data_IF_115740172306
#
_entry.id   IF_115740172306
#
_cell.length_a   1.000
_cell.length_b   1.000
_cell.length_c   1.000
_cell.angle_alpha   90.00
_cell.angle_beta   90.00
_cell.angle_gamma   90.00
#
_symmetry.space_group_name_H-M   'P 1'
#
loop_
_entity.id
_entity.type
_entity.pdbx_description
1 polymer ?
#
# COMPACT_ATOMS: atom_id res chain seq x y z
N UNK A 1 -20.50 -18.22 -7.85
CA UNK A 1 -21.41 -16.84 -7.06
C UNK A 1 -21.14 -17.82 -5.71
N UNK A 2 -20.44 -17.79 -4.66
CA UNK A 2 -20.48 -17.87 -3.16
C UNK A 2 -20.90 -16.43 -2.24
N UNK A 3 -22.31 -16.46 -1.90
CA UNK A 3 -22.53 -15.91 -0.93
C UNK A 3 -22.05 -15.75 0.56
N UNK A 4 -21.23 -14.68 1.39
CA UNK A 4 -20.44 -15.66 2.54
C UNK A 4 -22.34 -15.74 3.39
N UNK A 5 -22.23 -16.77 4.27
CA UNK A 5 -23.98 -16.77 5.19
C UNK A 5 -24.21 -15.84 6.18
N UNK A 6 -25.46 -15.10 6.67
CA UNK A 6 -25.27 -14.57 7.17
C UNK A 6 -25.19 -15.54 8.79
N UNK A 7 -24.01 -15.16 9.22
CA UNK A 7 -23.31 -15.97 10.51
C UNK A 7 -21.86 -15.96 11.09
N UNK A 8 -22.11 -15.51 12.39
CA UNK A 8 -20.74 -15.55 13.02
C UNK A 8 -19.35 -15.60 12.77
N UNK A 9 -18.85 -15.10 13.05
CA UNK A 9 -16.74 -15.21 12.58
C UNK A 9 -16.30 -16.59 12.45
N UNK A 10 -16.59 -16.95 11.21
CA UNK A 10 -15.61 -18.38 11.13
C UNK A 10 -14.65 -18.32 11.28
N UNK A 11 -14.16 -18.30 12.41
CA UNK A 11 -12.48 -18.64 12.61
C UNK A 11 -11.34 -19.84 12.60
N UNK A 12 -12.28 -20.38 10.99
CA UNK A 12 -11.18 -21.44 10.46
C UNK A 12 -10.25 -21.63 10.32
N UNK A 13 -9.77 -19.93 9.20
CA UNK A 13 -8.48 -20.48 8.59
C UNK A 13 -8.03 -18.56 9.16
N UNK A 14 -6.64 -18.81 10.05
CA UNK A 14 -6.01 -17.41 9.54
C UNK A 14 -5.15 -17.64 8.81
N UNK A 15 -4.86 -16.33 8.07
CA UNK A 15 -4.07 -16.63 6.90
C UNK A 15 -2.43 -16.57 7.69
N UNK A 16 -2.00 -15.89 9.18
CA UNK A 16 -0.64 -15.79 9.46
C UNK A 16 -0.77 -16.85 10.53
N UNK A 17 -0.35 -17.70 10.49
CA UNK A 17 -0.16 -18.53 11.54
C UNK A 17 1.23 -18.01 12.52
N UNK A 18 2.17 -17.22 12.05
CA UNK A 18 3.08 -17.10 12.64
C UNK A 18 3.97 -15.30 11.96
N UNK A 19 3.98 -14.09 12.86
CA UNK A 19 4.77 -13.78 12.68
C UNK A 19 5.81 -13.26 13.77
N UNK A 20 7.32 -13.06 13.28
CA UNK A 20 8.31 -12.75 14.06
C UNK A 20 7.82 -10.81 13.99
N UNK A 21 7.59 -10.83 15.29
CA UNK A 21 7.14 -9.53 15.37
C UNK A 21 7.90 -8.29 16.06
N UNK A 22 9.27 -8.94 16.54
CA UNK A 22 10.50 -8.09 16.63
C UNK A 22 10.95 -7.23 15.11
N UNK A 23 10.68 -8.04 14.35
CA UNK A 23 10.80 -7.54 12.88
C UNK A 23 9.91 -6.24 12.68
N UNK A 24 9.07 -5.52 14.12
CA UNK A 24 8.26 -4.48 13.86
C UNK A 24 9.23 -3.01 14.52
N UNK A 25 9.77 -3.52 15.24
CA UNK A 25 11.15 -2.82 16.30
C UNK A 25 11.85 -2.38 15.31
N UNK A 26 12.01 -3.09 13.90
CA UNK A 26 12.99 -2.26 13.26
C UNK A 26 12.48 -0.81 12.72
N UNK A 27 13.37 -0.05 12.42
CA UNK A 27 13.10 1.66 11.61
C UNK A 27 11.96 1.46 10.92
N UNK A 28 12.14 1.26 9.58
CA UNK A 28 11.50 0.98 8.79
C UNK A 28 9.75 0.61 8.61
N UNK A 29 9.80 -0.38 9.52
CA UNK A 29 8.67 -1.20 10.31
C UNK A 29 7.34 -0.06 11.24
N UNK A 30 8.60 0.04 12.03
CA UNK A 30 7.69 0.85 13.19
C UNK A 30 7.31 1.84 12.78
N UNK A 31 8.05 2.93 11.45
CA UNK A 31 7.40 4.21 11.51
C UNK A 31 6.37 4.17 10.48
N UNK A 32 6.40 3.09 10.12
CA UNK A 32 4.97 2.34 8.82
C UNK A 32 4.18 2.06 9.69
N UNK A 33 3.86 1.24 10.87
CA UNK A 33 3.21 0.82 11.59
C UNK A 33 2.52 1.98 12.19
N UNK A 34 3.12 2.90 12.83
CA UNK A 34 2.66 4.25 13.43
C UNK A 34 1.96 5.32 12.10
N UNK A 35 2.22 4.83 11.10
CA UNK A 35 1.49 5.68 10.23
C UNK A 35 0.49 4.95 9.69
N UNK A 36 -0.13 3.47 9.53
CA UNK A 36 -1.30 2.70 9.86
C UNK A 36 -2.00 3.64 11.24
N UNK A 37 -1.62 3.71 11.98
CA UNK A 37 -2.74 3.25 13.29
C UNK A 37 -3.17 5.01 13.37
N UNK A 38 -2.75 6.15 12.28
CA UNK A 38 -3.56 7.07 12.20
C UNK A 38 -4.49 7.31 11.19
N UNK A 39 -4.40 6.51 10.24
CA UNK A 39 -6.13 6.37 9.26
C UNK A 39 -7.07 5.48 9.90
N UNK A 40 -8.29 6.06 9.37
CA UNK A 40 -9.69 5.26 9.88
C UNK A 40 -10.15 4.49 8.48
N UNK A 41 -10.33 3.76 8.91
CA UNK A 41 -11.42 2.73 7.26
C UNK A 41 -12.26 3.61 6.88
N UNK A 42 -13.10 4.49 7.42
CA UNK A 42 -14.43 4.71 6.98
C UNK A 42 -13.84 6.02 6.16
N UNK A 43 -13.95 6.55 4.75
CA UNK A 43 -13.91 7.45 4.05
C UNK A 43 -15.05 8.46 3.68
N UNK A 44 -14.62 10.05 3.29
CA UNK A 44 -15.66 11.16 3.55
C UNK A 44 -15.92 11.64 4.83
N UNK A 45 -14.97 11.56 5.39
CA UNK A 45 -14.57 13.13 6.84
C UNK A 45 -12.87 13.41 6.47
N UNK A 46 -13.35 15.09 6.47
CA UNK A 46 -12.01 15.39 5.74
C UNK A 46 -10.32 15.27 6.93
N UNK A 47 -9.67 14.49 6.53
CA UNK A 47 -8.08 14.59 7.14
C UNK A 47 -8.09 15.59 7.62
N UNK A 48 -7.53 15.72 8.61
CA UNK A 48 -6.74 16.51 9.46
C UNK A 48 -5.35 16.41 10.38
N UNK A 49 -4.30 15.96 9.85
CA UNK A 49 -3.35 15.58 10.13
C UNK A 49 -2.01 16.44 11.21
N UNK A 50 -2.53 15.92 12.51
CA UNK A 50 -1.74 16.86 13.55
C UNK A 50 -0.54 16.91 13.45
N UNK A 51 0.32 17.86 13.86
CA UNK A 51 1.90 18.01 13.76
C UNK A 51 2.71 17.13 14.00
N UNK A 52 2.43 15.89 15.06
CA UNK A 52 3.06 14.37 14.94
C UNK A 52 2.36 13.72 14.07
N UNK A 53 1.27 13.69 13.67
CA UNK A 53 0.92 12.82 12.41
C UNK A 53 1.62 13.21 11.05
N UNK A 54 1.96 14.33 10.96
CA UNK A 54 3.00 15.11 10.00
C UNK A 54 4.56 14.70 10.11
N UNK A 55 4.69 14.82 11.17
CA UNK A 55 6.34 14.60 12.05
C UNK A 55 6.33 12.76 11.23
N UNK A 56 5.15 12.06 11.68
CA UNK A 56 5.25 9.98 11.13
C UNK A 56 5.44 10.39 10.09
N UNK A 57 4.73 10.71 9.24
CA UNK A 57 5.43 10.98 7.70
C UNK A 57 6.44 11.19 7.22
N UNK A 58 7.28 12.10 7.78
CA UNK A 58 8.51 12.27 7.25
C UNK A 58 9.54 11.97 8.51
N UNK A 59 9.36 11.06 9.42
CA UNK A 59 9.66 10.03 10.18
C UNK A 59 10.35 8.73 9.09
N UNK A 60 8.73 8.31 8.69
CA UNK A 60 8.98 6.94 7.79
C UNK A 60 10.02 7.20 6.40
N UNK A 61 9.84 8.31 5.57
CA UNK A 61 10.72 8.76 4.88
C UNK A 61 11.78 8.22 5.06
N UNK A 62 12.36 9.07 6.00
CA UNK A 62 13.75 9.39 6.52
C UNK A 62 14.09 8.09 6.22
N UNK A 63 13.87 7.10 7.27
CA UNK A 63 13.64 6.00 8.07
C UNK A 63 13.97 4.95 6.41
N UNK A 64 12.76 5.18 5.05
CA UNK A 64 13.39 4.53 4.54
C UNK A 64 14.14 4.94 3.53
N UNK A 65 15.06 6.16 3.07
CA UNK A 65 15.59 6.34 2.79
C UNK A 65 17.39 6.38 2.82
N UNK A 66 17.34 5.87 4.27
CA UNK A 66 18.54 5.20 4.94
C UNK A 66 19.19 3.77 3.93
N UNK A 67 17.59 3.21 3.75
CA UNK A 67 17.57 1.63 3.30
C UNK A 67 18.29 1.36 1.79
N UNK A 68 19.06 0.16 1.40
CA UNK A 68 19.29 -0.18 0.45
C UNK A 68 18.57 -0.33 -0.41
N UNK A 69 17.62 -0.46 -0.71
CA UNK A 69 16.33 -0.19 -1.41
C UNK A 69 16.22 0.89 -1.93
N UNK A 70 15.94 1.51 -1.06
CA UNK A 70 15.56 3.33 -1.73
C UNK A 70 17.03 4.19 -2.37
N UNK A 71 17.76 3.67 -1.73
CA UNK A 71 19.01 4.38 -2.26
C UNK A 71 19.31 3.60 -4.16
N UNK A 72 18.85 2.22 -3.85
CA UNK A 72 18.64 1.98 -5.66
C UNK A 72 18.00 2.61 -6.35
N UNK A 73 16.62 2.57 -5.75
CA UNK A 73 15.64 3.28 -6.39
C UNK A 73 16.25 4.96 -6.69
N UNK A 74 16.36 5.49 -5.87
CA UNK A 74 16.76 7.10 -6.47
C UNK A 74 18.31 6.91 -7.42
N UNK A 75 19.26 5.94 -6.92
CA UNK A 75 20.17 6.24 -7.97
C UNK A 75 19.68 5.78 -9.46
N UNK A 76 18.86 5.02 -9.59
CA UNK A 76 18.36 4.67 -10.88
C UNK A 76 17.50 5.83 -11.43
N UNK A 77 16.63 6.08 -10.44
CA UNK A 77 15.49 7.70 -11.53
C UNK A 77 16.82 8.72 -11.52
N UNK A 78 17.96 9.00 -10.45
CA UNK A 78 18.96 10.12 -10.71
C UNK A 78 19.15 9.72 -12.05
N UNK A 79 19.79 8.46 -12.49
CA UNK A 79 20.35 8.14 -13.86
C UNK A 79 19.66 8.33 -15.26
N UNK A 80 18.51 8.29 -14.88
CA UNK A 80 17.39 8.29 -15.53
C UNK A 80 16.76 10.14 -15.49
N UNK A 81 17.76 10.83 -15.16
CA UNK A 81 17.28 12.50 -15.50
C UNK A 81 16.07 12.58 -14.87
N UNK A 82 15.29 11.58 -13.81
CA UNK A 82 13.84 12.03 -12.83
C UNK A 82 14.36 13.22 -11.95
N UNK A 83 15.22 13.29 -11.55
CA UNK A 83 15.60 13.70 -10.25
C UNK A 83 17.02 14.31 -10.28
N UNK A 84 16.91 15.61 -9.86
CA UNK A 84 18.48 16.23 -9.51
C UNK A 84 19.04 15.97 -8.44
N UNK A 85 18.33 15.79 -7.41
CA UNK A 85 18.85 15.66 -5.86
C UNK A 85 17.77 14.59 -5.04
N UNK A 86 18.77 14.11 -3.91
CA UNK A 86 17.55 13.24 -2.76
C UNK A 86 16.72 14.16 -2.43
N UNK A 87 16.57 15.33 -1.60
CA UNK A 87 15.68 16.19 -1.82
C UNK A 87 14.88 16.18 -2.36
N UNK A 88 15.11 17.24 -3.57
CA UNK A 88 14.18 16.50 -4.78
C UNK A 88 12.72 15.63 -4.89
N UNK A 89 13.41 14.26 -4.72
CA UNK A 89 12.91 12.88 -4.80
C UNK A 89 12.08 12.64 -3.74
N UNK A 90 12.75 13.21 -2.18
CA UNK A 90 12.02 12.74 -0.94
C UNK A 90 10.68 13.41 -0.98
N UNK A 91 10.89 15.26 -1.48
CA UNK A 91 9.90 15.72 -1.42
C UNK A 91 8.68 15.61 -2.45
N UNK A 92 9.12 14.76 -3.26
CA UNK A 92 7.95 14.37 -4.58
C UNK A 92 7.58 13.50 -3.74
N UNK A 93 7.86 12.46 -3.37
CA UNK A 93 7.29 11.06 -2.40
C UNK A 93 6.54 11.61 -1.53
N UNK A 94 6.82 12.60 -0.65
CA UNK A 94 6.17 13.13 0.48
C UNK A 94 4.72 13.40 -0.40
N UNK A 95 5.30 14.35 -0.99
CA UNK A 95 3.53 15.11 -2.33
C UNK A 95 2.72 13.95 -2.55
N UNK A 96 3.44 12.71 -3.19
CA UNK A 96 2.62 11.90 -4.06
C UNK A 96 1.90 10.81 -3.50
N UNK A 97 2.31 10.37 -1.79
CA UNK A 97 2.34 9.54 -1.38
C UNK A 97 1.07 10.19 0.12
N UNK A 98 1.12 11.39 0.92
CA UNK A 98 0.82 11.85 1.38
C UNK A 98 -0.03 13.02 0.92
N UNK A 99 0.20 13.53 -0.09
CA UNK A 99 -0.67 14.82 -0.41
C UNK A 99 -2.14 14.12 -0.19
N UNK A 100 -2.71 14.80 0.06
CA UNK A 100 -4.43 14.91 0.48
C UNK A 100 -4.91 15.50 -0.98
N UNK A 101 -6.12 14.70 -1.06
CA UNK A 101 -7.08 15.02 -2.38
C UNK A 101 -8.35 14.44 -1.74
N UNK A 102 -9.68 14.81 -2.78
CA UNK A 102 -11.09 14.01 -2.83
C UNK A 102 -11.29 13.00 -3.02
N UNK A 103 -11.64 12.12 -2.47
CA UNK A 103 -12.80 10.76 -3.39
C UNK A 103 -13.73 10.82 -3.65
N UNK A 104 -14.42 11.89 -2.35
CA UNK A 104 -15.38 11.96 -1.96
C UNK A 104 -16.57 13.13 -2.53
N UNK A 105 -17.59 13.77 -1.87
CA UNK A 105 -18.06 14.64 -1.95
C UNK A 105 -17.34 15.95 -0.95
N UNK A 106 -16.53 15.72 -0.21
CA UNK A 106 -15.71 16.28 0.60
C UNK A 106 -14.53 16.91 0.44
N UNK A 107 -14.26 17.59 0.88
CA UNK A 107 -12.52 18.23 0.35
C UNK A 107 -11.67 17.59 1.47
N UNK A 108 -10.58 17.16 0.53
CA UNK A 108 -8.88 16.28 0.67
C UNK A 108 -9.41 14.97 2.28
N UNK A 109 -9.77 14.22 1.21
CA UNK A 109 -10.56 12.84 2.72
C UNK A 109 -9.63 11.95 1.93
N UNK A 110 -8.64 11.67 0.96
CA UNK A 110 -8.05 10.68 1.30
C UNK A 110 -6.22 10.93 0.60
N UNK A 111 -5.53 10.03 1.13
CA UNK A 111 -4.04 9.73 0.24
C UNK A 111 -3.77 8.64 -0.38
N UNK A 112 -2.21 8.57 -0.93
CA UNK A 112 -2.30 7.35 -1.95
C UNK A 112 -1.71 6.14 -1.10
N UNK A 113 -1.07 6.72 0.24
CA UNK A 113 -0.65 6.06 1.65
C UNK A 113 -1.82 5.86 1.94
N UNK A 114 -3.24 6.35 2.56
CA UNK A 114 -3.70 5.50 3.09
C UNK A 114 -5.22 4.29 2.47
N UNK A 115 -4.96 4.94 0.53
CA UNK A 115 -5.80 4.17 0.18
C UNK A 115 -5.15 2.84 0.04
N UNK A 116 -3.63 2.40 -0.21
CA UNK A 116 -3.00 1.83 -0.63
C UNK A 116 -2.97 0.70 0.00
N UNK A 117 -1.84 1.17 1.32
CA UNK A 117 -2.00 0.56 2.73
C UNK A 117 -2.70 0.19 3.48
N UNK A 118 -2.86 0.91 3.96
CA UNK A 118 -3.95 0.97 5.14
C UNK A 118 -5.65 0.41 4.79
N UNK A 119 -5.98 0.85 3.27
CA UNK A 119 -7.25 0.74 3.19
C UNK A 119 -8.17 1.19 3.51
N UNK A 120 -9.49 1.35 2.44
CA UNK A 120 -10.87 2.47 2.79
C UNK A 120 -11.53 1.92 2.35
N UNK A 121 -13.25 2.20 3.42
CA UNK A 121 -14.50 1.41 3.03
C UNK A 121 -15.46 2.48 2.13
N UNK A 122 -15.47 2.47 1.22
CA UNK A 122 -16.59 3.27 0.31
C UNK A 122 -17.92 2.81 -0.18
N UNK A 123 -18.86 2.90 -0.34
CA UNK A 123 -19.71 2.57 -0.29
C UNK A 123 -20.05 0.95 0.29
N UNK A 124 -19.56 0.82 1.00
CA UNK A 124 -19.92 -0.72 1.84
C UNK A 124 -18.71 -1.52 0.94
N UNK A 125 -17.82 -1.43 0.29
CA UNK A 125 -16.79 -1.89 -0.18
C UNK A 125 -15.15 -1.68 0.24
N UNK A 126 -14.60 -2.36 0.35
CA UNK A 126 -12.90 -2.04 0.96
C UNK A 126 -12.67 -2.06 -0.21
N UNK A 127 -11.92 -0.67 -0.70
CA UNK A 127 -11.23 -0.07 -1.51
C UNK A 127 -9.83 -0.13 -1.39
N UNK A 128 -8.53 -0.34 -2.02
CA UNK A 128 -7.02 -0.35 -1.72
C UNK A 128 -6.62 -1.71 -0.57
N UNK A 129 -6.58 -1.52 0.10
CA UNK A 129 -5.42 -2.41 1.05
C UNK A 129 -5.49 -3.54 0.56
N UNK A 130 -3.78 -3.44 0.08
CA UNK A 130 -2.81 -4.53 -0.76
C UNK A 130 -1.83 -4.40 0.43
N UNK A 131 -1.73 -4.26 1.97
CA UNK A 131 -0.25 -4.62 2.43
C UNK A 131 -0.52 -5.71 3.09
N UNK A 132 0.61 -6.71 3.75
CA UNK A 132 -0.01 -7.74 4.46
C UNK A 132 0.42 -7.31 5.71
N UNK A 133 1.20 -6.29 5.96
CA UNK A 133 1.41 -5.76 7.85
C UNK A 133 0.28 -5.28 8.41
N UNK A 134 -0.93 -4.61 7.35
CA UNK A 134 -1.78 -3.91 7.92
C UNK A 134 -2.90 -5.56 8.02
N UNK A 135 -2.55 -6.35 6.95
CA UNK A 135 -3.69 -7.30 7.10
C UNK A 135 -3.58 -8.10 8.45
N UNK A 136 -2.38 -8.68 8.68
CA UNK A 136 -1.85 -9.28 9.95
C UNK A 136 -2.16 -8.56 11.31
N UNK A 137 -1.89 -7.06 11.11
CA UNK A 137 -2.38 -6.21 12.31
C UNK A 137 -4.27 -6.73 12.40
N UNK A 138 -4.85 -6.17 11.22
CA UNK A 138 -6.25 -6.23 11.92
C UNK A 138 -6.50 -7.90 11.98
N UNK A 139 -5.98 -8.83 11.25
CA UNK A 139 -6.13 -10.48 11.43
C UNK A 139 -6.03 -10.59 12.87
N UNK A 140 -4.76 -9.94 13.29
CA UNK A 140 -4.51 -10.25 15.22
C UNK A 140 -5.65 -9.89 15.60
N UNK A 141 -6.32 -8.63 15.40
CA UNK A 141 -7.38 -8.03 16.56
C UNK A 141 -8.43 -8.61 16.01
N UNK A 142 -9.09 -9.51 15.81
CA UNK A 142 -10.17 -10.13 15.20
C UNK A 142 -11.36 -9.21 13.89
N UNK A 143 -10.38 -7.98 13.69
CA UNK A 143 -10.99 -7.38 12.44
C UNK A 143 -11.23 -7.63 11.55
N UNK A 144 -10.40 -8.79 10.77
CA UNK A 144 -9.98 -9.12 9.58
C UNK A 144 -10.04 -10.75 9.34
N UNK A 145 -10.94 -11.53 8.39
CA UNK A 145 -11.51 -12.88 8.31
C UNK A 145 -10.70 -13.13 7.50
N UNK A 146 -9.67 -13.79 7.23
CA UNK A 146 -9.47 -14.42 5.52
C UNK A 146 -10.26 -15.79 5.63
N UNK A 147 -10.70 -15.66 4.06
CA UNK A 147 -11.75 -16.73 3.08
C UNK A 147 -10.78 -17.60 2.62
N UNK A 148 -9.98 -17.17 1.92
CA UNK A 148 -9.14 -17.90 0.17
C UNK A 148 -8.31 -16.79 -0.58
N UNK A 149 -7.52 -17.57 -1.33
CA UNK A 149 -6.68 -16.74 -2.19
C UNK A 149 -7.18 -17.64 -3.82
N UNK A 150 -6.86 -16.62 -4.69
CA UNK A 150 -7.30 -17.38 -6.23
C UNK A 150 -5.74 -17.46 -6.85
N UNK A 151 -4.34 -16.59 -6.06
CA UNK A 151 -3.13 -16.50 -6.97
C UNK A 151 -2.25 -16.78 -5.93
N UNK A 152 -0.97 -17.51 -5.67
CA UNK A 152 0.06 -17.69 -4.93
C UNK A 152 1.04 -17.84 -5.95
N UNK A 153 2.04 -16.61 -6.06
CA UNK A 153 2.85 -16.77 -6.88
C UNK A 153 3.81 -18.24 -7.30
N UNK A 154 4.61 -18.12 -8.23
CA UNK A 154 5.16 -19.06 -9.11
C UNK A 154 6.03 -19.43 -8.76
N UNK A 155 6.11 -18.94 -6.84
CA UNK A 155 7.95 -18.76 -6.87
C UNK A 155 7.70 -19.65 -5.04
N UNK A 156 8.72 -19.94 -4.47
CA UNK A 156 9.13 -20.59 -3.55
C UNK A 156 9.58 -19.76 -2.32
N UNK A 157 9.78 -18.54 -2.95
CA UNK A 157 10.76 -17.41 -2.20
C UNK A 157 9.84 -16.05 -2.04
N UNK A 158 10.95 -15.18 -1.14
CA UNK A 158 9.96 -14.06 0.03
C UNK A 158 10.31 -13.08 -1.03
N UNK A 159 9.66 -11.90 -1.46
CA UNK A 159 8.08 -12.01 -0.99
C UNK A 159 7.11 -12.78 -2.02
N UNK A 160 6.59 -13.39 -1.23
CA UNK A 160 5.65 -13.97 -2.51
C UNK A 160 3.85 -12.64 -2.50
N UNK A 161 3.05 -13.30 -3.62
CA UNK A 161 2.21 -12.74 -3.77
C UNK A 161 0.66 -13.26 -3.84
N UNK A 162 0.24 -12.95 -3.02
CA UNK A 162 -1.55 -13.46 -2.67
C UNK A 162 -2.66 -12.65 -3.79
N UNK A 163 -3.68 -13.48 -4.19
CA UNK A 163 -4.63 -12.58 -4.12
C UNK A 163 -5.77 -13.43 -3.57
N UNK A 164 -6.28 -11.90 -2.20
CA UNK A 164 -6.97 -12.69 -1.26
C UNK A 164 -8.34 -12.43 -1.25
N UNK A 165 -9.25 -13.10 -0.68
CA UNK A 165 -10.70 -12.98 -0.38
C UNK A 165 -10.52 -12.62 0.88
N UNK A 166 -10.90 -11.80 1.22
CA UNK A 166 -11.43 -11.77 3.24
C UNK A 166 -12.62 -10.89 3.42
N UNK A 167 -13.30 -10.60 4.62
CA UNK A 167 -13.76 -9.71 5.39
C UNK A 167 -13.32 -9.01 6.22
N UNK A 168 -13.14 -7.40 6.08
CA UNK A 168 -12.37 -6.62 6.92
C UNK A 168 -14.08 -5.83 7.76
N UNK A 169 -13.71 -5.91 9.33
CA UNK A 169 -15.12 -5.58 10.05
C UNK A 169 -16.36 -4.86 9.12
N UNK A 170 -16.97 -6.39 8.88
CA UNK A 170 -18.31 -6.72 8.01
C UNK A 170 -18.21 -5.74 6.47
N UNK A 171 -16.70 -5.92 6.11
CA UNK A 171 -17.02 -5.69 4.55
C UNK A 171 -15.79 -6.33 3.84
N UNK A 172 -16.87 -7.06 3.00
CA UNK A 172 -16.48 -7.99 2.10
C UNK A 172 -15.33 -7.16 0.75
N UNK A 173 -14.17 -8.00 0.53
CA UNK A 173 -13.09 -7.81 -0.53
C UNK A 173 -12.99 -8.85 -1.30
N UNK A 174 -13.81 -8.69 -2.64
CA UNK A 174 -14.06 -10.16 -3.63
C UNK A 174 -12.16 -10.46 -4.08
N UNK A 175 -11.40 -9.56 -4.49
CA UNK A 175 -10.09 -10.28 -4.45
C UNK A 175 -9.11 -8.52 -4.28
N UNK A 176 -8.05 -8.91 -3.54
CA UNK A 176 -6.96 -7.72 -2.99
C UNK A 176 -5.58 -8.95 -3.22
N UNK A 177 -5.11 -8.21 -4.30
CA UNK A 177 -3.40 -8.62 -4.24
C UNK A 177 -2.67 -7.69 -3.46
N UNK A 178 -1.63 -8.77 -2.52
CA UNK A 178 -0.73 -7.94 -2.03
C UNK A 178 0.58 -9.16 -1.99
N UNK A 179 1.76 -8.59 -1.61
CA UNK A 179 3.37 -8.95 -1.61
C UNK A 179 2.74 -9.52 0.12
N UNK A 180 4.05 -10.83 0.31
CA UNK A 180 3.28 -11.17 1.53
C UNK A 180 5.07 -11.43 1.97
N UNK A 181 5.27 -10.66 3.12
CA UNK A 181 6.57 -11.02 3.72
C UNK A 181 7.46 -9.79 2.97
N UNK A 182 7.26 -8.89 2.92
CA UNK A 182 8.24 -7.86 2.15
C UNK A 182 8.21 -6.86 2.93
N UNK A 183 9.75 -6.05 2.61
CA UNK A 183 9.73 -4.99 3.79
C UNK A 183 8.79 -3.52 3.08
N UNK A 184 8.24 -2.61 4.21
CA UNK A 184 7.61 -1.37 3.99
C UNK A 184 8.49 -0.81 2.82
N UNK A 185 10.08 -0.44 2.77
CA UNK A 185 10.57 0.31 1.95
C UNK A 185 10.42 -0.27 0.34
N UNK A 186 10.46 -1.75 0.37
CA UNK A 186 10.74 -2.82 -0.96
C UNK A 186 9.18 -2.20 -1.35
N UNK A 187 8.12 -2.35 -0.95
CA UNK A 187 6.87 -2.42 -1.71
C UNK A 187 6.20 -0.70 -1.78
N UNK A 188 6.96 0.41 -1.09
CA UNK A 188 7.13 1.81 -1.11
C UNK A 188 8.14 2.19 -2.55
N UNK A 189 8.71 1.47 -2.72
CA UNK A 189 9.90 2.00 -3.68
C UNK A 189 9.33 1.38 -4.74
N UNK A 190 8.88 0.08 -5.18
CA UNK A 190 8.05 -0.67 -6.43
C UNK A 190 7.12 0.08 -6.93
N UNK A 191 6.15 0.43 -5.90
CA UNK A 191 4.68 1.35 -6.28
C UNK A 191 5.66 2.87 -6.69
N UNK A 192 6.50 3.66 -6.54
CA UNK A 192 6.59 4.51 -7.04
C UNK A 192 7.93 4.57 -7.94
N UNK A 193 8.36 3.33 -8.28
CA UNK A 193 9.29 3.48 -9.83
C UNK A 193 8.17 3.14 -10.79
N UNK A 194 7.05 2.58 -10.42
CA UNK A 194 6.15 2.17 -11.55
C UNK A 194 5.22 3.21 -11.61
N UNK A 195 4.76 4.09 -10.51
CA UNK A 195 3.80 5.16 -10.80
C UNK A 195 4.91 6.43 -11.67
N UNK A 196 6.20 6.78 -10.94
CA UNK A 196 7.22 7.61 -11.87
C UNK A 196 7.42 7.21 -13.08
N UNK A 197 7.58 6.17 -13.55
CA UNK A 197 8.35 5.41 -14.77
C UNK A 197 6.68 5.68 -15.73
N UNK A 198 5.84 4.66 -15.08
CA UNK A 198 4.73 4.09 -16.11
C UNK A 198 2.93 4.72 -15.34
N UNK A 199 2.79 6.17 -15.25
CA UNK A 199 1.57 6.25 -14.64
C UNK A 199 0.79 6.42 -15.70
N UNK A 200 -0.56 5.12 -14.53
CA UNK A 200 -1.57 4.42 -15.16
C UNK A 200 -1.65 3.75 -16.23
N UNK A 201 -0.58 2.98 -16.06
CA UNK A 201 0.08 1.91 -17.02
C UNK A 201 0.42 0.88 -16.52
N UNK A 202 0.50 -0.29 -17.21
CA UNK A 202 0.73 -1.78 -16.19
C UNK A 202 2.04 -1.81 -16.57
N UNK A 203 3.24 -1.52 -15.19
CA UNK A 203 4.46 -1.54 -15.07
C UNK A 203 4.76 -3.33 -14.98
N UNK A 204 5.90 -3.88 -16.34
CA UNK A 204 6.45 -4.91 -15.95
C UNK A 204 7.40 -5.12 -15.41
N UNK A 205 7.80 -5.94 -14.70
CA UNK A 205 9.09 -6.10 -14.07
C UNK A 205 9.08 -7.51 -13.96
N UNK A 206 10.63 -8.41 -13.23
CA UNK A 206 10.66 -9.44 -13.43
C UNK A 206 11.07 -9.28 -11.49
N UNK A 207 10.73 -10.19 -10.53
CA UNK A 207 10.97 -10.40 -9.13
C UNK A 207 11.32 -12.02 -9.02
N UNK A 208 13.09 -12.25 -8.65
CA UNK A 208 13.46 -13.34 -8.96
C UNK A 208 14.07 -14.13 -10.01
N UNK A 209 13.73 -13.24 -11.45
CA UNK A 209 13.28 -14.26 -12.37
C UNK A 209 11.97 -14.37 -12.76
N UNK A 210 10.98 -14.50 -12.55
CA UNK A 210 9.52 -14.16 -12.25
C UNK A 210 9.03 -12.96 -13.06
N UNK A 211 8.01 -13.06 -13.74
CA UNK A 211 7.57 -12.11 -14.36
C UNK A 211 6.68 -11.65 -13.37
N UNK A 212 6.47 -10.06 -13.41
CA UNK A 212 5.46 -9.54 -12.70
C UNK A 212 4.86 -8.40 -13.23
N UNK A 213 3.28 -7.95 -12.74
CA UNK A 213 3.09 -6.48 -13.10
C UNK A 213 2.35 -5.51 -12.18
N UNK A 214 2.59 -4.60 -11.95
CA UNK A 214 2.22 -3.78 -11.09
C UNK A 214 1.18 -2.28 -11.87
N UNK A 215 0.13 -2.62 -11.49
CA UNK A 215 -0.59 -1.32 -11.89
C UNK A 215 -0.62 -0.06 -10.98
N UNK A 216 -0.28 0.72 -11.63
CA UNK A 216 -0.58 2.21 -10.98
C UNK A 216 -1.92 3.38 -11.26
N UNK A 217 -2.51 4.11 -10.77
CA UNK A 217 -3.64 5.19 -11.13
C UNK A 217 -3.20 6.22 -10.88
N UNK A 218 -3.18 7.34 -11.50
CA UNK A 218 -3.04 8.83 -10.79
C UNK A 218 -4.09 9.35 -10.38
N UNK A 219 -4.14 10.41 -9.58
CA UNK A 219 -4.83 11.01 -9.40
C UNK A 219 -5.04 12.41 -10.70
N UNK A 220 -6.02 12.67 -10.85
CA UNK A 220 -5.36 13.87 -11.69
C UNK A 220 -6.89 14.93 -11.77
N UNK A 221 -7.81 15.31 -10.67
CA UNK A 221 -8.60 16.20 -10.51
C UNK A 221 -8.14 17.31 -9.78
N UNK A 222 -6.81 16.76 -9.21
CA UNK A 222 -5.86 18.17 -8.47
C UNK A 222 -4.38 17.56 -8.52
N UNK A 223 -3.47 18.66 -8.46
CA UNK A 223 -2.24 18.72 -8.87
C UNK A 223 -1.23 19.22 -7.81
N UNK A 224 0.27 19.13 -7.52
CA UNK A 224 0.57 19.24 -6.67
C UNK A 224 1.92 20.21 -7.40
N UNK A 225 2.62 21.38 -6.62
CA UNK A 225 3.80 21.60 -7.73
C UNK A 225 3.85 22.15 -8.78
N UNK A 226 4.49 21.66 -9.92
CA UNK A 226 4.01 21.75 -10.94
C UNK A 226 3.71 21.17 -12.24
N UNK A 227 2.49 21.04 -11.72
CA UNK A 227 1.27 19.70 -12.01
C UNK A 227 1.44 18.59 -11.98
N UNK A 228 2.21 17.91 -10.96
CA UNK A 228 2.47 16.44 -10.31
C UNK A 228 1.30 15.90 -10.28
N UNK A 229 1.11 14.95 -10.29
CA UNK A 229 0.24 13.79 -9.95
C UNK A 229 0.14 13.27 -8.35
N UNK A 230 -1.20 12.94 -7.85
CA UNK A 230 -1.18 12.29 -6.51
C UNK A 230 -1.21 10.80 -7.33
N UNK A 231 -0.59 9.58 -6.31
CA UNK A 231 -0.88 8.23 -6.25
C UNK A 231 -2.21 7.72 -5.81
N UNK A 232 -3.07 7.42 -6.83
CA UNK A 232 -4.44 7.21 -6.62
C UNK A 232 -4.37 5.59 -5.89
N UNK A 233 -3.70 4.84 -7.03
CA UNK A 233 -3.42 3.11 -5.89
C UNK A 233 -2.33 2.39 -6.94
N UNK A 234 -2.03 1.65 -6.01
CA UNK A 234 -0.68 0.77 -6.28
C UNK A 234 -1.25 -0.13 -6.23
N UNK A 235 -1.42 -1.41 -7.31
CA UNK A 235 -1.47 -3.30 -6.46
C UNK A 235 -0.86 -4.18 -7.58
N UNK A 236 -0.19 -5.33 -7.05
CA UNK A 236 -0.26 -6.48 -8.21
C UNK A 236 -0.86 -6.85 -8.50
N UNK A 237 -0.71 -6.93 -10.43
CA UNK A 237 -1.93 -7.68 -11.52
C UNK A 237 -1.56 -9.09 -11.02
N UNK A 238 -2.63 -9.40 -10.03
CA UNK A 238 -2.28 -11.49 -9.61
C UNK A 238 -3.53 -12.13 -10.98
N UNK A 239 -3.51 -11.52 -11.96
CA UNK A 239 -4.33 -12.43 -13.11
C UNK A 239 -3.73 -12.77 -14.07
N UNK A 240 -3.62 -13.38 -15.15
CA UNK A 240 -3.01 -13.86 -16.31
C UNK A 240 -4.57 -13.27 -17.20
N UNK A 241 -4.66 -11.99 -17.15
CA UNK A 241 -5.77 -11.06 -18.03
C UNK A 241 -5.03 -11.16 -19.35
#
# INVERSE_FOLDING_TARGET
MFRPPNGSPSTCCRLFTYVNEQLFSKPTYAAFINLLNNYQRATGHGEHFSAQQLEEQAVFLREVMKTAVMKELYGFLHHQNRYSSEQQFVDDLKNMWFGLYSRGSEERDSSGFEHVFSGEVKKGKVTGFHNWIRFYLQEKEGLLDYYSHNYDGPWDSYPDVLAMQFNWDGYYKEVGSAFIGSSPEFEFALYSLCFITRPGRKCHLSLGGYPLSIQTYTWDKTTYGNGKKYIATAYIVSSTQ
#
